data_IF_250489408917
#
_entry.id   IF_250489408917
#
_cell.length_a   1.000
_cell.length_b   1.000
_cell.length_c   1.000
_cell.angle_alpha   90.00
_cell.angle_beta   90.00
_cell.angle_gamma   90.00
#
_symmetry.space_group_name_H-M   'P 1'
#
loop_
_entity.id
_entity.type
_entity.pdbx_description
1 polymer ?
#
# COMPACT_ATOMS: atom_id res chain seq x y z
N UNK A 1 73.04 29.28 4.81
CA UNK A 1 72.22 28.70 5.82
C UNK A 1 71.09 29.25 5.82
N UNK A 2 69.67 28.93 5.92
CA UNK A 2 69.02 27.78 5.02
C UNK A 2 67.79 28.53 4.14
N UNK A 3 67.56 27.32 3.21
CA UNK A 3 65.99 27.57 2.30
C UNK A 3 65.09 26.72 3.60
N UNK A 4 63.85 27.65 3.30
CA UNK A 4 62.67 27.35 4.04
C UNK A 4 61.72 26.81 3.12
N UNK A 5 61.82 25.55 2.98
CA UNK A 5 60.99 24.58 1.83
C UNK A 5 59.73 24.56 2.52
N UNK A 6 58.87 25.76 2.42
CA UNK A 6 57.30 25.81 2.55
C UNK A 6 56.68 24.05 2.13
N UNK A 7 56.33 23.12 2.70
CA UNK A 7 55.83 21.71 2.80
C UNK A 7 54.37 21.94 2.27
N UNK A 8 53.98 22.26 1.06
CA UNK A 8 52.85 22.33 0.29
C UNK A 8 51.94 20.65 0.42
N UNK A 9 51.57 20.41 1.56
CA UNK A 9 50.35 19.22 1.88
C UNK A 9 49.55 19.57 1.03
N UNK A 10 49.72 18.47 0.09
CA UNK A 10 48.56 18.11 -1.04
C UNK A 10 47.65 17.21 -0.17
N UNK A 11 46.57 17.46 -0.11
CA UNK A 11 45.88 16.92 0.32
C UNK A 11 44.78 16.58 -0.57
N UNK A 12 45.65 15.18 -0.66
CA UNK A 12 44.91 14.34 -1.51
C UNK A 12 43.64 13.75 -0.86
N UNK A 13 42.34 14.56 -2.06
CA UNK A 13 41.09 13.99 -2.15
C UNK A 13 41.32 12.84 -2.40
N UNK A 14 40.90 11.65 -1.24
CA UNK A 14 40.70 10.62 -1.73
C UNK A 14 39.27 10.32 -2.66
N UNK A 15 39.56 10.57 -3.91
CA UNK A 15 37.78 10.11 -4.28
C UNK A 15 37.30 8.98 -3.85
N UNK A 16 36.17 9.26 -3.16
CA UNK A 16 35.28 8.26 -2.84
C UNK A 16 34.84 6.94 -3.82
N UNK A 17 35.33 5.92 -3.76
CA UNK A 17 35.28 4.59 -5.12
C UNK A 17 33.41 4.66 -5.33
N UNK A 18 33.02 4.67 -6.25
CA UNK A 18 31.74 4.51 -6.47
C UNK A 18 31.29 2.62 -6.14
N UNK A 19 30.96 2.60 -5.14
CA UNK A 19 30.81 1.65 -4.82
C UNK A 19 29.02 1.39 -4.65
N UNK A 20 28.45 0.74 -5.71
CA UNK A 20 27.08 0.54 -6.16
C UNK A 20 26.86 -0.71 -4.63
N UNK A 21 26.09 0.68 -3.68
CA UNK A 21 25.83 -0.40 -2.43
C UNK A 21 24.17 -0.64 -2.64
N UNK A 22 23.90 -2.06 -2.52
CA UNK A 22 23.09 -2.17 -2.97
C UNK A 22 22.00 -2.83 -1.74
N UNK A 23 20.37 -2.67 -1.55
CA UNK A 23 20.15 -2.34 -0.28
C UNK A 23 18.48 -3.08 -0.76
N UNK A 24 17.89 -4.28 -0.35
CA UNK A 24 16.85 -5.02 -0.87
C UNK A 24 15.87 -5.28 0.42
N UNK A 25 14.69 -5.41 -0.02
CA UNK A 25 13.50 -5.96 1.14
C UNK A 25 12.80 -7.18 0.78
N UNK A 26 12.72 -7.99 2.03
CA UNK A 26 11.93 -9.03 1.48
C UNK A 26 10.77 -9.08 2.15
N UNK A 27 9.53 -9.40 1.74
CA UNK A 27 8.20 -9.29 2.58
C UNK A 27 7.77 -10.85 3.02
N UNK A 28 8.36 -11.29 3.83
CA UNK A 28 8.00 -12.76 4.39
C UNK A 28 6.31 -13.01 5.22
N UNK A 29 5.89 -14.14 5.47
CA UNK A 29 4.99 -14.55 6.18
C UNK A 29 3.51 -13.25 5.77
N UNK A 30 2.97 -13.88 4.83
CA UNK A 30 1.93 -13.06 4.22
C UNK A 30 0.61 -13.74 4.60
N UNK A 31 0.65 -15.38 5.36
CA UNK A 31 -0.45 -16.01 5.80
C UNK A 31 -1.77 -15.64 6.13
N UNK A 32 -1.77 -14.27 6.70
CA UNK A 32 -2.63 -13.66 8.08
C UNK A 32 -3.20 -12.48 7.06
N UNK A 33 -2.97 -12.49 5.77
CA UNK A 33 -4.00 -11.04 4.73
C UNK A 33 -5.08 -11.39 4.32
N UNK A 34 -5.81 -10.72 3.50
CA UNK A 34 -7.24 -10.46 3.00
C UNK A 34 -8.53 -11.35 4.12
N UNK A 35 -8.51 -10.06 4.80
CA UNK A 35 -9.59 -9.88 5.94
C UNK A 35 -11.03 -10.05 5.18
N UNK A 36 -12.01 -10.46 5.37
CA UNK A 36 -13.21 -9.80 5.11
C UNK A 36 -14.15 -9.15 5.56
N UNK A 37 -13.50 -8.44 6.73
CA UNK A 37 -14.04 -7.49 7.20
C UNK A 37 -12.66 -6.64 7.67
N UNK A 38 -12.96 -5.26 8.21
CA UNK A 38 -12.14 -4.64 8.85
C UNK A 38 -11.87 -5.00 10.12
N UNK A 39 -10.61 -4.71 10.89
CA UNK A 39 -10.78 -5.30 12.01
C UNK A 39 -12.09 -4.66 13.53
N UNK A 40 -12.34 -5.09 14.39
CA UNK A 40 -12.83 -4.40 14.95
C UNK A 40 -12.09 -3.75 15.96
N UNK A 41 -12.90 -2.65 16.78
CA UNK A 41 -11.49 -1.75 17.70
C UNK A 41 -11.04 -2.13 18.82
N UNK A 42 -11.60 -3.21 19.04
CA UNK A 42 -10.80 -3.86 20.13
C UNK A 42 -9.69 -4.45 19.83
N UNK A 43 -9.24 -5.18 18.63
CA UNK A 43 -8.37 -5.91 17.71
C UNK A 43 -7.70 -5.49 16.69
N UNK A 44 -7.15 -4.14 16.50
CA UNK A 44 -6.66 -3.42 15.34
C UNK A 44 -5.71 -3.79 14.51
N UNK A 45 -5.07 -5.53 14.50
CA UNK A 45 -4.16 -5.61 14.19
C UNK A 45 -3.33 -4.62 13.16
N UNK A 46 -2.80 -3.78 14.12
CA UNK A 46 -1.60 -2.58 13.54
C UNK A 46 -0.66 -3.06 12.52
N UNK A 47 -0.47 -2.21 11.86
CA UNK A 47 0.63 -2.34 10.61
C UNK A 47 1.94 -1.62 10.92
N UNK A 48 2.83 -2.52 11.79
CA UNK A 48 3.81 -2.14 13.13
C UNK A 48 4.95 -1.09 11.99
N UNK A 49 5.21 -0.78 10.98
CA UNK A 49 6.05 -0.48 10.20
C UNK A 49 5.49 1.12 10.30
N UNK A 50 4.49 1.27 10.75
CA UNK A 50 3.70 2.91 10.56
C UNK A 50 4.53 3.66 11.40
N UNK A 51 4.85 2.59 12.35
CA UNK A 51 5.80 3.73 13.56
C UNK A 51 7.31 4.06 13.56
N UNK A 52 7.85 3.84 12.26
CA UNK A 52 8.98 3.96 11.77
C UNK A 52 8.87 5.55 11.31
N UNK A 53 10.20 5.98 11.79
CA UNK A 53 10.28 7.60 10.88
C UNK A 53 10.23 7.49 9.73
N UNK A 54 10.46 6.76 8.84
CA UNK A 54 10.30 6.33 7.27
C UNK A 54 8.99 6.54 6.94
N UNK A 55 8.08 5.65 7.67
CA UNK A 55 6.68 5.73 7.19
C UNK A 55 5.51 7.22 7.23
N UNK A 56 6.80 8.64 8.16
CA UNK A 56 6.41 9.85 8.34
C UNK A 56 6.89 10.45 6.70
N UNK A 57 7.50 9.87 5.61
CA UNK A 57 8.02 10.66 4.47
C UNK A 57 6.63 10.39 3.48
N UNK A 58 6.44 11.00 2.81
CA UNK A 58 5.30 10.98 1.57
C UNK A 58 5.58 9.87 0.50
N UNK A 59 4.53 9.86 -0.12
CA UNK A 59 5.09 8.77 -1.21
C UNK A 59 6.09 9.51 -2.33
N UNK A 60 7.19 9.00 -3.01
CA UNK A 60 7.79 9.28 -3.89
C UNK A 60 7.20 9.48 -5.14
N UNK A 61 7.21 10.45 -5.84
CA UNK A 61 6.99 10.20 -7.48
C UNK A 61 7.16 9.08 -8.04
N UNK A 62 8.44 8.58 -7.54
CA UNK A 62 8.60 7.27 -8.68
C UNK A 62 7.84 6.13 -8.44
N UNK A 63 7.28 6.07 -7.04
CA UNK A 63 6.16 4.97 -6.56
C UNK A 63 5.08 5.24 -6.90
N UNK A 64 4.44 6.56 -7.26
CA UNK A 64 3.00 7.04 -7.28
C UNK A 64 3.14 6.64 -9.36
N UNK A 65 4.52 7.07 -10.00
CA UNK A 65 4.05 6.79 -11.27
C UNK A 65 3.94 5.45 -11.64
N UNK A 66 4.36 4.12 -10.97
CA UNK A 66 4.60 2.81 -11.31
C UNK A 66 3.44 2.70 -10.63
N UNK A 67 2.54 2.79 -9.72
CA UNK A 67 1.58 2.15 -8.86
C UNK A 67 0.24 2.98 -9.50
N UNK A 68 0.26 4.40 -9.51
CA UNK A 68 -1.37 4.85 -9.53
C UNK A 68 -2.03 4.19 -10.85
N UNK A 69 -1.22 4.07 -12.21
CA UNK A 69 -2.12 3.64 -13.48
C UNK A 69 -2.88 2.79 -13.11
N UNK A 70 -2.42 1.64 -12.26
CA UNK A 70 -2.44 0.31 -12.54
C UNK A 70 -4.32 0.45 -11.28
N UNK A 71 -4.06 0.94 -9.77
CA UNK A 71 -4.80 1.14 -8.96
C UNK A 71 -5.60 2.09 -9.53
N UNK A 72 -5.71 3.01 -9.83
CA UNK A 72 -6.49 4.36 -10.25
C UNK A 72 -8.31 3.59 -11.21
N UNK A 73 -7.06 2.40 -12.42
CA UNK A 73 -8.07 1.94 -13.36
C UNK A 73 -9.00 0.65 -12.28
N UNK A 74 -10.51 0.70 -12.69
CA UNK A 74 -11.03 0.11 -12.07
C UNK A 74 -11.70 -1.23 -13.00
N UNK A 75 -11.05 -1.04 -14.00
CA UNK A 75 -11.31 -1.91 -15.17
C UNK A 75 -10.02 -2.80 -14.90
N UNK A 76 -8.59 -2.32 -14.60
CA UNK A 76 -7.57 -3.01 -14.00
C UNK A 76 -7.49 -4.19 -12.92
N UNK A 77 -7.98 -3.09 -11.80
CA UNK A 77 -7.91 -3.46 -10.46
C UNK A 77 -9.43 -4.76 -10.22
N UNK A 78 -10.43 -4.68 -11.27
CA UNK A 78 -11.26 -5.70 -11.23
C UNK A 78 -10.89 -6.92 -12.49
N UNK A 79 -10.55 -6.69 -13.15
CA UNK A 79 -10.07 -8.21 -14.25
C UNK A 79 -8.86 -8.55 -14.25
N UNK A 80 -8.35 -8.15 -13.58
CA UNK A 80 -6.43 -8.46 -13.82
C UNK A 80 -6.38 -8.96 -12.32
N UNK A 81 -6.89 -8.18 -11.34
CA UNK A 81 -6.50 -8.04 -9.87
C UNK A 81 -7.64 -8.78 -9.02
N UNK A 82 -8.85 -8.61 -8.91
CA UNK A 82 -9.58 -9.17 -8.28
C UNK A 82 -10.10 -10.62 -9.14
N UNK A 83 -10.29 -10.40 -10.49
CA UNK A 83 -11.72 -12.12 -10.82
C UNK A 83 -10.03 -12.54 -10.54
N UNK A 84 -8.60 -12.14 -10.95
CA UNK A 84 -8.14 -13.85 -10.95
C UNK A 84 -7.17 -14.00 -9.56
N UNK A 85 -7.67 -13.06 -8.25
CA UNK A 85 -7.68 -13.54 -6.60
C UNK A 85 -8.29 -14.31 -6.83
N UNK A 86 -9.99 -14.23 -7.18
CA UNK A 86 -11.04 -14.85 -7.12
C UNK A 86 -10.74 -16.55 -7.73
N UNK A 87 -9.86 -16.96 -8.76
CA UNK A 87 -9.88 -17.73 -9.57
C UNK A 87 -9.18 -18.91 -8.36
N UNK A 88 -8.12 -17.92 -8.26
CA UNK A 88 -6.57 -18.79 -6.80
C UNK A 88 -7.48 -19.26 -5.93
N UNK A 89 -8.25 -18.43 -4.87
CA UNK A 89 -9.66 -18.67 -3.78
C UNK A 89 -10.22 -19.86 -3.85
N UNK A 90 -10.99 -19.93 -5.68
CA UNK A 90 -11.50 -21.01 -5.98
C UNK A 90 -10.85 -22.22 -6.12
N UNK A 91 -9.50 -22.55 -5.58
CA UNK A 91 -8.64 -23.72 -5.63
C UNK A 91 -8.83 -24.21 -4.48
N UNK A 92 -9.53 -23.92 -3.81
CA UNK A 92 -9.40 -24.33 -1.78
C UNK A 92 -10.53 -25.52 -2.05
N UNK A 93 -10.79 -26.05 -0.96
CA UNK A 93 -11.81 -27.55 -1.32
C UNK A 93 -13.10 -26.57 -0.66
N UNK A 94 -12.83 -25.74 0.21
CA UNK A 94 -13.60 -24.99 1.21
C UNK A 94 -14.21 -23.45 0.77
N UNK A 95 -14.02 -23.61 -0.85
CA UNK A 95 -14.31 -21.97 -1.11
C UNK A 95 -15.80 -21.24 -1.05
N UNK A 96 -15.60 -20.44 -0.55
CA UNK A 96 -17.08 -20.07 -0.13
C UNK A 96 -17.04 -18.18 -0.97
N UNK A 97 -17.75 -18.43 -2.00
CA UNK A 97 -17.83 -17.35 -2.73
C UNK A 97 -18.07 -16.22 -2.47
N UNK A 98 -19.42 -16.19 -1.21
CA UNK A 98 -19.86 -14.98 -0.24
C UNK A 98 -18.37 -14.30 0.54
N UNK A 99 -17.82 -15.03 1.04
CA UNK A 99 -16.68 -14.73 2.17
C UNK A 99 -15.58 -14.15 1.07
N UNK A 100 -15.48 -14.52 0.05
CA UNK A 100 -14.42 -13.95 -1.00
C UNK A 100 -14.53 -12.58 -1.44
N UNK A 101 -16.27 -12.64 -2.03
CA UNK A 101 -16.71 -11.54 -2.29
C UNK A 101 -16.52 -9.95 -1.38
N UNK A 102 -16.64 -10.74 0.31
CA UNK A 102 -16.36 -9.55 1.10
C UNK A 102 -14.94 -9.17 1.44
N UNK A 103 -14.20 -10.22 1.13
CA UNK A 103 -12.52 -10.06 1.34
C UNK A 103 -12.11 -8.97 0.11
N UNK A 104 -12.90 -9.49 -1.10
CA UNK A 104 -12.34 -8.38 -2.32
C UNK A 104 -13.22 -7.15 -2.43
N UNK A 105 -14.20 -7.12 -1.57
CA UNK A 105 -14.76 -5.71 -0.78
C UNK A 105 -13.52 -4.56 0.29
N UNK A 106 -13.36 -5.44 0.51
CA UNK A 106 -11.94 -4.85 1.51
C UNK A 106 -11.01 -4.38 0.99
N UNK A 107 -10.54 -5.30 0.18
CA UNK A 107 -9.62 -4.96 -0.42
C UNK A 107 -9.40 -3.81 -1.47
N UNK A 108 -10.53 -3.55 -2.35
CA UNK A 108 -10.89 -2.60 -3.08
C UNK A 108 -11.34 -1.43 -2.70
N UNK A 109 -11.39 -1.14 -0.99
CA UNK A 109 -11.54 -0.16 -0.47
C UNK A 109 -9.87 0.45 0.03
N UNK A 110 -9.24 -0.67 0.59
CA UNK A 110 -7.50 -0.60 0.71
C UNK A 110 -7.08 0.33 -0.71
N UNK A 111 -7.30 -0.31 -1.93
CA UNK A 111 -7.09 0.13 -3.34
C UNK A 111 -7.29 1.54 -3.35
N UNK A 112 -8.63 2.11 -3.02
CA UNK A 112 -9.21 3.30 -2.93
C UNK A 112 -8.72 4.25 -2.33
N UNK A 113 -8.21 3.92 -0.98
CA UNK A 113 -7.94 4.54 0.27
C UNK A 113 -6.71 4.91 -0.60
N UNK A 114 -5.36 3.86 -1.11
CA UNK A 114 -4.37 4.21 -1.20
C UNK A 114 -3.92 5.15 -2.62
N UNK A 115 -4.65 4.76 -3.62
CA UNK A 115 -4.58 5.65 -4.87
C UNK A 115 -5.20 7.10 -4.38
N UNK A 116 -6.46 7.28 -3.67
CA UNK A 116 -6.19 8.68 -2.88
C UNK A 116 -5.07 9.48 -1.96
N UNK A 117 -4.45 8.57 -1.24
CA UNK A 117 -3.44 9.03 -0.30
C UNK A 117 -1.71 9.34 -1.40
N UNK A 118 -1.73 8.62 -2.69
CA UNK A 118 -1.32 8.72 -3.79
C UNK A 118 -0.91 9.84 -4.33
N UNK A 119 -2.65 10.06 -4.54
CA UNK A 119 -2.74 11.24 -5.62
C UNK A 119 -2.49 12.96 -4.50
N UNK A 120 -3.04 12.54 -3.65
CA UNK A 120 -2.67 13.61 -2.22
C UNK A 120 -1.43 14.17 -1.61
N UNK A 121 -0.10 13.18 -2.23
CA UNK A 121 0.97 13.59 -1.72
C UNK A 121 0.98 13.10 -0.12
N UNK A 122 0.42 11.62 0.41
CA UNK A 122 -0.02 11.15 1.92
C UNK A 122 1.57 10.49 2.31
N UNK A 123 1.92 10.49 3.03
CA UNK A 123 2.75 9.97 3.74
C UNK A 123 2.32 8.50 4.13
N UNK A 124 3.10 7.27 4.25
CA UNK A 124 2.52 5.88 4.76
C UNK A 124 1.50 5.94 5.85
N UNK A 125 2.00 6.69 6.96
CA UNK A 125 1.07 6.68 8.39
C UNK A 125 0.06 7.34 8.34
N UNK A 126 -0.04 8.27 7.47
CA UNK A 126 -1.35 9.42 7.06
C UNK A 126 -2.44 8.21 6.40
N UNK A 127 -1.83 7.42 5.23
CA UNK A 127 -3.01 6.18 4.89
C UNK A 127 -3.32 5.57 5.91
N UNK A 128 -2.55 4.88 6.96
CA UNK A 128 -3.16 3.87 8.13
C UNK A 128 -4.16 4.69 8.95
N UNK A 129 -4.11 6.03 8.64
CA UNK A 129 -5.31 6.68 9.40
C UNK A 129 -6.44 7.32 8.61
N UNK A 130 -6.43 6.78 7.42
CA UNK A 130 -7.41 7.07 6.59
C UNK A 130 -8.85 6.36 6.99
N UNK A 131 -10.10 6.44 7.30
CA UNK A 131 -10.81 5.94 7.41
C UNK A 131 -10.99 4.77 6.33
N UNK A 132 -11.37 3.31 7.02
CA UNK A 132 -12.22 1.84 6.67
C UNK A 132 -13.05 2.27 5.60
N UNK A 133 -12.76 1.95 4.36
CA UNK A 133 -13.79 1.67 3.11
C UNK A 133 -14.10 0.13 2.54
N UNK A 134 -15.31 0.16 2.49
CA UNK A 134 -15.61 -0.80 1.84
C UNK A 134 -16.13 -0.47 0.00
N UNK A 135 -15.99 -1.11 -0.62
CA UNK A 135 -16.03 -1.21 -1.92
C UNK A 135 -17.26 -2.11 -2.27
N UNK A 136 -18.77 -2.41 -2.11
CA UNK A 136 -19.31 -3.79 -3.14
C UNK A 136 -19.52 -3.58 -4.52
N UNK A 137 -19.23 -4.38 -4.63
CA UNK A 137 -19.89 -4.57 -6.03
C UNK A 137 -21.51 -4.58 -6.40
N UNK A 138 -22.46 -3.98 -6.97
CA UNK A 138 -23.96 -3.82 -6.69
C UNK A 138 -23.92 -4.52 -8.36
N UNK A 139 -25.01 -6.24 -7.82
CA UNK A 139 -25.06 -6.69 -8.65
C UNK A 139 -26.98 -5.80 -9.18
N UNK A 140 -26.80 -5.25 -9.81
CA UNK A 140 -28.78 -4.67 -10.81
C UNK A 140 -28.69 -5.82 -11.50
N UNK A 141 -29.78 -6.78 -11.25
CA UNK A 141 -30.35 -7.44 -11.90
C UNK A 141 -31.28 -6.71 -12.89
N UNK A 142 -31.45 -5.66 -13.19
CA UNK A 142 -32.32 -5.00 -14.11
C UNK A 142 -31.83 -4.55 -15.03
N UNK A 143 -30.38 -4.37 -15.21
CA UNK A 143 -28.53 -4.01 -16.06
C UNK A 143 -28.32 -5.25 -16.42
N UNK A 144 -28.44 -5.63 -17.46
CA UNK A 144 -27.81 -6.65 -17.97
C UNK A 144 -26.34 -5.39 -18.63
N UNK A 145 -25.50 -5.70 -18.08
CA UNK A 145 -24.23 -5.06 -18.30
C UNK A 145 -23.18 -4.65 -18.04
N UNK A 146 -24.08 -3.26 -16.76
CA UNK A 146 -23.01 -2.81 -16.22
C UNK A 146 -22.98 -2.91 -14.67
N UNK A 147 -21.83 -3.13 -14.16
CA UNK A 147 -20.83 -3.44 -12.85
C UNK A 147 -20.96 -2.21 -12.08
N UNK A 148 -21.99 -1.90 -11.36
CA UNK A 148 -21.97 -0.88 -10.54
C UNK A 148 -20.60 -0.78 -9.15
N UNK A 149 -20.06 0.16 -8.24
CA UNK A 149 -19.54 0.04 -7.25
C UNK A 149 -20.65 0.84 -5.91
N UNK A 150 -20.26 0.54 -5.36
CA UNK A 150 -21.32 1.05 -4.09
C UNK A 150 -20.09 1.39 -3.07
N UNK A 151 -19.28 2.23 -2.86
CA UNK A 151 -18.56 2.80 -1.46
C UNK A 151 -19.88 2.69 -0.18
N UNK A 152 -18.72 2.47 0.95
CA UNK A 152 -19.40 2.45 2.34
C UNK A 152 -18.06 2.93 3.24
N UNK A 153 -18.45 4.00 3.63
CA UNK A 153 -17.55 4.44 4.95
C UNK A 153 -17.49 4.01 5.88
N UNK A 154 -16.65 3.46 6.67
CA UNK A 154 -16.55 2.62 8.27
C UNK A 154 -15.91 4.22 8.79
N UNK A 155 -17.25 4.74 9.28
CA UNK A 155 -17.25 6.68 9.67
C UNK A 155 -16.38 6.47 11.41
N UNK A 156 -15.78 5.25 11.84
CA UNK A 156 -15.11 5.41 13.30
C UNK A 156 -13.04 5.30 12.69
N UNK A 157 -13.66 6.15 13.23
CA UNK A 157 -12.22 6.56 13.28
C UNK A 157 -10.83 5.57 13.80
N UNK A 158 -9.65 4.77 13.15
CA UNK A 158 -8.92 3.97 14.09
C UNK A 158 -8.49 4.36 15.18
N UNK A 159 -9.16 3.72 16.53
CA UNK A 159 -8.83 4.23 18.30
C UNK A 159 -7.56 4.64 18.31
N UNK A 160 -6.28 4.45 17.66
CA UNK A 160 -5.18 4.67 17.65
C UNK A 160 -4.41 5.75 16.60
N UNK A 161 -5.14 6.88 17.64
CA UNK A 161 -4.71 8.51 17.34
C UNK A 161 -4.29 8.56 18.46
N UNK A 162 -2.88 7.69 18.85
CA UNK A 162 -1.68 8.35 20.30
C UNK A 162 -1.26 8.82 18.99
N UNK A 163 -0.69 10.26 18.80
CA UNK A 163 -0.18 11.01 18.95
C UNK A 163 -0.58 12.61 17.70
#
# INVERSE_FOLDING_TARGET
>A
EGDVATSSSKTTSIKATNTNIEIRIAAIDNGLAFPFKHPDEWRAYPFHWAWLKQAKIPFSEEIKSQILPFISDMSFVQHELCDEIERLFALDKNYNRRLVERQLSVMRGQIFNLAQAMRDGKSPVELVHMPGVLVERVRDHRLKGRKKFKKKFNDRYPLFSWF
#
